data_IF_627814435735
#
_entry.id   IF_627814435735
#
_cell.length_a   1.000
_cell.length_b   1.000
_cell.length_c   1.000
_cell.angle_alpha   90.00
_cell.angle_beta   90.00
_cell.angle_gamma   90.00
#
_symmetry.space_group_name_H-M   'P 1'
#
loop_
_entity.id
_entity.type
_entity.pdbx_description
1 polymer ?
#
# COMPACT_ATOMS: atom_id res chain seq x y z
N UNK A 1 -42.32 12.19 13.24
CA UNK A 1 -40.97 11.77 13.55
C UNK A 1 -40.29 10.78 12.53
N UNK A 2 -39.56 11.11 11.32
CA UNK A 2 -39.43 9.75 10.67
C UNK A 2 -37.90 9.32 11.03
N UNK A 3 -37.92 7.89 10.96
CA UNK A 3 -37.44 7.13 11.53
C UNK A 3 -36.21 7.27 10.18
N UNK A 4 -34.63 7.13 10.70
CA UNK A 4 -33.49 7.51 9.88
C UNK A 4 -33.27 5.69 9.98
N UNK A 5 -33.27 6.18 8.44
CA UNK A 5 -32.67 4.68 7.91
C UNK A 5 -31.36 4.17 7.78
N UNK A 6 -31.20 3.36 8.87
CA UNK A 6 -29.51 2.57 9.17
C UNK A 6 -28.88 1.82 7.47
N UNK A 7 -28.42 3.41 6.96
CA UNK A 7 -28.00 3.28 5.91
C UNK A 7 -26.43 2.65 6.14
N UNK A 8 -26.52 1.12 6.30
CA UNK A 8 -25.07 0.15 5.83
C UNK A 8 -23.80 0.74 6.27
N UNK A 9 -22.58 0.38 7.32
CA UNK A 9 -21.57 0.19 7.32
C UNK A 9 -20.78 1.78 6.98
N UNK A 10 -21.81 2.54 7.90
CA UNK A 10 -20.96 4.26 8.26
C UNK A 10 -19.75 4.10 8.95
N UNK A 11 -18.85 4.19 8.45
CA UNK A 11 -17.02 4.26 9.07
C UNK A 11 -17.30 6.15 9.42
N UNK A 12 -17.03 6.14 10.46
CA UNK A 12 -16.64 7.70 11.11
C UNK A 12 -16.11 8.28 10.56
N UNK A 13 -16.74 9.05 9.56
CA UNK A 13 -15.82 10.06 8.28
C UNK A 13 -15.47 11.44 9.69
N UNK A 14 -13.82 11.74 9.35
CA UNK A 14 -13.75 12.69 9.38
C UNK A 14 -14.04 13.67 8.46
N UNK A 15 -14.95 15.04 9.04
CA UNK A 15 -15.82 15.72 8.09
C UNK A 15 -15.30 16.72 7.56
N UNK A 16 -13.66 17.13 7.49
CA UNK A 16 -13.01 17.97 6.70
C UNK A 16 -12.44 17.55 5.67
N UNK A 17 -12.32 16.68 5.21
CA UNK A 17 -11.85 15.82 3.69
C UNK A 17 -12.03 14.66 3.31
N UNK A 18 -13.06 14.06 3.60
CA UNK A 18 -13.89 13.20 3.38
C UNK A 18 -13.46 11.39 3.05
N UNK A 19 -12.34 11.36 3.80
CA UNK A 19 -11.83 10.43 3.76
C UNK A 19 -10.86 10.18 4.99
N UNK A 20 -11.22 8.80 5.38
CA UNK A 20 -10.69 8.71 6.84
C UNK A 20 -8.84 7.99 6.36
N UNK A 21 -7.69 8.30 7.03
CA UNK A 21 -6.41 8.17 7.24
C UNK A 21 -6.55 7.00 8.39
N UNK A 22 -6.19 6.07 7.62
CA UNK A 22 -6.07 4.68 8.82
C UNK A 22 -4.88 4.32 9.39
N UNK A 23 -4.41 4.03 10.59
CA UNK A 23 -3.45 3.90 10.99
C UNK A 23 -3.07 2.36 11.01
N UNK A 24 -1.67 2.12 10.74
CA UNK A 24 -1.21 0.51 10.77
C UNK A 24 -0.97 0.20 12.68
N UNK A 25 -2.23 -0.87 13.23
CA UNK A 25 -1.67 -1.03 14.84
C UNK A 25 0.19 -1.47 14.91
N UNK A 26 0.59 -0.40 16.27
CA UNK A 26 2.05 -0.58 16.60
C UNK A 26 2.48 -1.80 16.72
N UNK A 27 1.85 -2.79 16.81
CA UNK A 27 1.99 -4.34 17.36
C UNK A 27 2.49 -5.05 16.02
N UNK A 28 2.17 -4.61 14.75
CA UNK A 28 2.43 -5.02 13.56
C UNK A 28 4.19 -4.50 13.40
N UNK A 29 4.38 -3.74 13.44
CA UNK A 29 6.00 -3.13 13.08
C UNK A 29 6.76 -3.35 14.10
N UNK A 30 6.53 -3.87 15.33
CA UNK A 30 7.39 -4.44 16.99
C UNK A 30 7.31 -5.93 16.07
N UNK A 31 6.39 -6.10 15.31
CA UNK A 31 6.57 -7.66 15.06
C UNK A 31 7.80 -7.99 14.07
N UNK A 32 7.24 -7.31 12.88
CA UNK A 32 8.37 -7.20 11.55
C UNK A 32 9.47 -6.54 11.62
N UNK A 33 9.95 -5.86 12.70
CA UNK A 33 11.02 -4.63 12.75
C UNK A 33 10.90 -3.71 11.59
N UNK A 34 11.99 -2.87 11.80
CA UNK A 34 11.84 -1.35 11.37
C UNK A 34 12.08 -1.55 9.60
N UNK A 35 11.08 -0.32 9.52
CA UNK A 35 11.21 -0.47 7.93
C UNK A 35 11.74 1.02 7.32
N UNK A 36 12.70 1.40 5.98
CA UNK A 36 13.13 2.14 6.07
C UNK A 36 12.32 3.58 5.19
N UNK A 37 11.08 2.90 4.57
CA UNK A 37 10.02 3.83 3.98
C UNK A 37 8.61 3.32 3.75
N UNK A 38 7.77 4.60 4.31
CA UNK A 38 6.11 4.45 4.32
C UNK A 38 5.33 5.33 3.47
N UNK A 39 5.15 5.12 2.03
CA UNK A 39 4.92 5.77 0.92
C UNK A 39 3.54 6.22 1.18
N UNK A 40 2.72 5.91 1.95
CA UNK A 40 1.18 5.91 2.33
C UNK A 40 1.00 6.61 3.43
N UNK A 41 2.30 7.08 4.13
CA UNK A 41 2.12 7.66 5.36
C UNK A 41 0.82 8.45 5.64
N UNK A 42 -0.01 8.80 6.72
CA UNK A 42 -0.85 9.96 6.90
C UNK A 42 0.01 10.69 7.73
N UNK A 43 -0.69 12.15 7.48
CA UNK A 43 0.06 13.53 7.17
C UNK A 43 0.11 13.55 8.92
N UNK A 44 -0.68 13.46 9.97
CA UNK A 44 -0.59 13.00 11.40
C UNK A 44 -0.88 11.98 11.52
N UNK A 45 0.21 11.38 12.67
CA UNK A 45 0.25 10.29 13.59
C UNK A 45 1.41 10.78 14.31
N UNK A 46 0.90 10.12 15.63
CA UNK A 46 1.12 9.74 16.59
C UNK A 46 2.54 8.92 17.39
N UNK A 47 1.99 7.66 15.59
CA UNK A 47 3.89 7.22 16.01
C UNK A 47 4.25 6.56 14.69
N UNK A 48 5.17 6.94 14.19
CA UNK A 48 6.19 6.51 12.40
C UNK A 48 6.22 4.88 12.61
N UNK A 49 5.89 4.81 11.70
CA UNK A 49 5.56 3.35 10.52
C UNK A 49 6.37 3.10 9.74
N UNK A 50 7.72 3.90 9.84
CA UNK A 50 9.03 3.40 8.76
C UNK A 50 9.98 4.87 9.05
N UNK A 51 11.43 5.10 8.50
CA UNK A 51 12.14 6.30 9.34
C UNK A 51 12.04 7.22 8.63
N UNK A 52 11.48 7.08 7.23
CA UNK A 52 10.58 8.35 5.86
C UNK A 52 9.32 8.17 5.54
N UNK A 53 8.79 9.18 5.21
CA UNK A 53 7.01 8.88 5.27
C UNK A 53 6.89 9.95 3.57
N UNK A 54 6.26 9.48 2.94
CA UNK A 54 5.54 10.32 2.01
C UNK A 54 3.83 10.17 2.37
N UNK A 55 3.39 11.23 2.31
CA UNK A 55 1.74 11.80 2.56
C UNK A 55 1.28 11.95 1.48
N UNK A 56 -0.23 11.95 1.41
CA UNK A 56 -0.74 12.45 0.13
C UNK A 56 -0.60 13.59 -0.49
N UNK A 57 -0.12 14.52 0.15
CA UNK A 57 0.59 15.87 -0.60
C UNK A 57 1.92 15.35 -1.36
N UNK A 58 3.00 14.19 -1.03
CA UNK A 58 3.99 13.57 -2.21
C UNK A 58 3.21 12.75 -2.98
N UNK A 59 2.49 12.02 -2.93
CA UNK A 59 1.97 11.13 -3.91
C UNK A 59 3.07 10.50 -4.54
N UNK A 60 3.17 9.61 -3.32
CA UNK A 60 3.98 8.15 -2.49
C UNK A 60 4.13 7.32 -3.86
N UNK A 61 2.90 7.44 -4.66
CA UNK A 61 3.30 6.32 -6.23
C UNK A 61 4.12 7.15 -6.71
N UNK A 62 3.99 8.12 -7.23
CA UNK A 62 5.36 9.16 -7.79
C UNK A 62 6.53 8.91 -7.66
N UNK A 63 6.77 8.98 -6.40
CA UNK A 63 8.19 9.50 -5.50
C UNK A 63 9.10 8.24 -5.38
N UNK A 64 10.32 8.17 -5.91
CA UNK A 64 11.53 7.15 -5.47
C UNK A 64 11.23 6.23 -4.15
N UNK A 65 11.10 4.81 -4.08
CA UNK A 65 11.25 3.94 -3.01
C UNK A 65 12.93 3.78 -2.72
N UNK A 66 13.42 3.80 -1.50
CA UNK A 66 14.53 3.31 -0.92
C UNK A 66 14.51 2.73 -0.21
N UNK A 67 14.98 1.40 -0.01
CA UNK A 67 15.24 0.64 1.52
C UNK A 67 14.01 -0.27 1.75
N UNK A 68 14.00 -0.78 3.07
CA UNK A 68 13.01 -1.70 2.94
C UNK A 68 11.50 -0.97 3.28
N UNK A 69 10.48 -1.38 2.55
CA UNK A 69 8.97 -0.44 2.48
C UNK A 69 8.28 -1.14 3.29
N UNK A 70 7.29 -0.50 3.81
CA UNK A 70 6.23 -0.48 4.17
C UNK A 70 4.85 0.20 3.85
N UNK A 71 3.90 -0.48 3.32
CA UNK A 71 2.89 -0.25 2.20
C UNK A 71 1.49 -0.28 2.70
N UNK A 72 1.03 0.08 3.57
CA UNK A 72 -0.35 0.08 3.89
C UNK A 72 -1.31 1.36 2.90
N UNK A 73 -1.55 1.08 1.55
CA UNK A 73 -2.06 2.00 0.98
C UNK A 73 -3.73 2.51 1.44
N UNK A 74 -4.10 4.02 0.68
CA UNK A 74 -5.62 3.72 0.74
C UNK A 74 -5.98 2.63 0.10
N UNK A 75 -7.30 2.14 0.50
CA UNK A 75 -8.17 0.97 -0.16
C UNK A 75 -8.86 1.57 -1.15
N UNK A 76 -9.05 1.01 -2.38
CA UNK A 76 -10.11 1.52 -3.55
C UNK A 76 -9.79 1.45 -4.70
N UNK A 77 -10.37 1.97 -6.24
CA UNK A 77 -9.66 1.90 -7.06
C UNK A 77 -8.30 1.81 -7.53
N UNK A 78 -7.57 2.96 -6.79
CA UNK A 78 -6.14 2.17 -7.00
C UNK A 78 -5.04 1.81 -6.36
N UNK A 79 -5.73 0.76 -5.47
CA UNK A 79 -4.76 -0.39 -4.92
C UNK A 79 -3.90 -0.69 -5.67
N UNK A 80 -4.26 -1.65 -7.01
CA UNK A 80 -3.80 -1.99 -7.70
C UNK A 80 -2.12 -1.11 -8.21
N UNK A 81 -2.02 -0.52 -8.37
CA UNK A 81 -1.27 0.80 -8.89
C UNK A 81 0.01 0.23 -7.19
N UNK A 82 -0.35 0.10 -6.10
CA UNK A 82 0.24 0.31 -5.42
C UNK A 82 1.34 -1.28 -5.16
N UNK A 83 0.53 -2.12 -5.63
CA UNK A 83 0.57 -3.36 -5.55
C UNK A 83 1.72 -3.95 -6.98
N UNK A 84 1.62 -3.44 -8.02
CA UNK A 84 2.25 -2.74 -9.07
C UNK A 84 3.90 -2.53 -8.18
N UNK A 85 3.65 -1.08 -7.77
CA UNK A 85 4.97 -0.64 -6.84
C UNK A 85 5.80 -1.54 -6.00
N UNK A 86 4.61 -2.34 -5.30
CA UNK A 86 5.16 -2.89 -4.42
C UNK A 86 5.94 -4.51 -5.30
N UNK A 87 5.78 -5.07 -5.96
CA UNK A 87 6.28 -5.78 -6.59
C UNK A 87 7.44 -5.69 -7.91
N UNK A 88 7.25 -4.67 -8.27
CA UNK A 88 8.82 -3.60 -9.08
C UNK A 88 9.83 -3.58 -8.14
N UNK A 89 9.49 -2.93 -6.60
CA UNK A 89 10.52 -2.62 -5.62
C UNK A 89 11.15 -4.00 -4.99
N UNK A 90 10.41 -5.28 -4.79
CA UNK A 90 10.41 -6.36 -3.99
C UNK A 90 10.34 -6.13 -2.53
N UNK A 91 11.87 -5.47 -2.50
CA UNK A 91 12.08 -4.98 -0.85
C UNK A 91 10.87 -4.25 -0.06
N UNK A 92 9.64 -4.70 -0.15
CA UNK A 92 8.09 -4.20 0.38
C UNK A 92 7.53 -5.35 1.12
N UNK A 93 7.08 -5.16 2.14
CA UNK A 93 5.92 -5.33 2.94
C UNK A 93 4.55 -4.94 2.30
N UNK A 94 3.03 -5.18 2.07
CA UNK A 94 1.96 -4.38 1.90
C UNK A 94 1.17 -4.86 3.17
N UNK A 95 0.31 -4.19 3.55
CA UNK A 95 -0.96 -4.61 4.31
C UNK A 95 -2.01 -3.87 3.61
N UNK A 96 -2.90 -5.17 3.31
CA UNK A 96 -4.23 -5.12 2.50
C UNK A 96 -5.31 -5.83 2.85
N UNK A 97 -6.29 -5.79 2.45
CA UNK A 97 -7.73 -6.82 2.45
C UNK A 97 -7.32 -7.71 1.78
N UNK A 98 -7.95 -8.68 2.30
CA UNK A 98 -7.34 -10.06 1.32
C UNK A 98 -8.40 -10.34 1.10
N UNK A 99 -8.42 -10.06 -0.35
CA UNK A 99 -9.31 -10.34 -1.85
C UNK A 99 -8.59 -10.72 -2.48
N UNK A 100 -8.54 -11.73 -2.57
CA UNK A 100 -8.12 -12.86 -3.07
C UNK A 100 -8.48 -13.03 -5.13
N UNK A 101 -9.83 -13.04 -4.91
CA UNK A 101 -10.33 -12.65 -6.28
C UNK A 101 -10.13 -11.35 -7.59
N UNK A 102 -9.23 -10.45 -7.21
CA UNK A 102 -9.32 -9.39 -7.55
C UNK A 102 -7.97 -9.18 -8.70
N UNK A 103 -8.28 -8.72 -9.74
CA UNK A 103 -7.05 -8.48 -10.88
C UNK A 103 -5.52 -8.22 -10.23
N UNK A 104 -5.57 -7.30 -9.22
CA UNK A 104 -4.19 -7.04 -8.87
C UNK A 104 -3.86 -7.95 -8.01
N UNK A 105 -4.70 -8.94 -7.59
CA UNK A 105 -3.83 -10.54 -6.99
C UNK A 105 -3.01 -11.43 -7.85
N UNK A 106 -3.90 -11.67 -8.85
CA UNK A 106 -3.84 -12.37 -9.75
C UNK A 106 -2.66 -11.71 -10.92
N UNK A 107 -2.12 -10.52 -10.72
CA UNK A 107 -1.45 -9.92 -11.40
C UNK A 107 -0.10 -9.63 -11.24
N UNK A 108 -0.08 -9.03 -9.52
CA UNK A 108 0.89 -8.73 -9.09
C UNK A 108 1.25 -9.13 -7.34
N UNK A 109 0.16 -10.34 -7.29
CA UNK A 109 0.83 -10.92 -5.61
C UNK A 109 1.12 -12.37 -6.32
N UNK A 110 -0.23 -13.39 -6.54
CA UNK A 110 0.12 -14.80 -7.19
C UNK A 110 1.08 -15.12 -8.01
N UNK A 111 2.00 -14.72 -8.97
CA UNK A 111 2.48 -14.81 -9.20
C UNK A 111 3.90 -13.82 -9.07
N UNK A 112 4.09 -12.98 -8.11
CA UNK A 112 4.90 -12.11 -8.10
C UNK A 112 5.81 -12.01 -6.49
N UNK A 113 4.73 -12.21 -5.74
CA UNK A 113 5.01 -12.02 -4.34
C UNK A 113 5.96 -13.24 -3.84
N UNK A 114 6.49 -13.32 -2.95
CA UNK A 114 7.48 -14.73 -2.12
C UNK A 114 6.40 -15.11 -1.00
N UNK A 115 5.45 -14.76 -0.31
CA UNK A 115 4.83 -15.10 0.58
C UNK A 115 3.51 -14.14 1.27
N UNK A 116 2.39 -14.31 1.27
CA UNK A 116 1.68 -13.94 1.81
C UNK A 116 1.06 -14.51 3.33
N UNK A 117 0.78 -13.66 4.48
CA UNK A 117 0.34 -14.25 5.52
C UNK A 117 -1.29 -13.66 5.83
N UNK A 118 -2.41 -14.81 5.85
CA UNK A 118 -3.74 -14.24 6.01
C UNK A 118 -3.81 -13.95 7.51
N UNK A 119 -4.42 -12.94 8.48
CA UNK A 119 -4.32 -12.51 9.56
C UNK A 119 -5.55 -12.92 10.28
N UNK A 120 -5.28 -13.55 11.34
CA UNK A 120 -6.43 -14.46 12.00
C UNK A 120 -7.17 -13.32 12.63
N UNK A 121 -8.83 -12.65 12.39
CA UNK A 121 -9.40 -12.38 12.61
C UNK A 121 -9.57 -10.70 11.87
N UNK A 122 -9.98 -10.00 12.11
CA UNK A 122 -10.07 -8.25 11.50
C UNK A 122 -9.29 -7.88 12.07
N UNK A 123 -8.64 -6.40 11.63
CA UNK A 123 -7.53 -5.93 12.27
C UNK A 123 -8.80 -4.06 13.14
N UNK A 124 -8.21 -4.32 13.90
CA UNK A 124 -9.00 -2.60 14.12
C UNK A 124 -7.73 -1.33 13.94
N UNK A 125 -8.04 -0.60 12.97
CA UNK A 125 -7.29 0.34 12.42
C UNK A 125 -7.18 1.65 13.63
N UNK A 126 -6.10 2.11 13.17
CA UNK A 126 -6.11 3.53 14.56
C UNK A 126 -6.64 4.96 13.74
N UNK A 127 -7.31 5.66 14.33
CA UNK A 127 -7.46 6.93 13.58
C UNK A 127 -6.01 7.92 13.73
N UNK A 128 -5.32 9.04 13.20
CA UNK A 128 -4.72 9.87 13.45
C UNK A 128 -4.53 10.37 14.33
N UNK A 129 -5.18 10.62 15.84
CA UNK A 129 -4.99 10.85 16.89
C UNK A 129 -4.86 9.83 17.70
N UNK A 130 -4.32 8.79 17.09
CA UNK A 130 -3.93 7.75 17.84
C UNK A 130 -4.92 6.71 18.92
N UNK A 131 -6.45 7.61 18.47
CA UNK A 131 -7.46 6.39 19.08
C UNK A 131 -7.86 4.84 18.54
N UNK A 132 -8.03 3.62 19.06
CA UNK A 132 -8.31 2.57 18.21
C UNK A 132 -9.26 3.14 18.00
N UNK A 133 -9.50 2.65 16.30
CA UNK A 133 -11.10 2.82 15.81
C UNK A 133 -11.62 1.13 15.73
N UNK A 134 -12.58 0.80 15.32
CA UNK A 134 -13.75 -0.35 14.83
C UNK A 134 -12.74 -0.78 14.26
N UNK A 135 -13.37 -2.40 14.41
CA UNK A 135 -12.86 -3.50 13.61
C UNK A 135 -13.24 -3.72 11.86
N UNK A 136 -12.42 -3.65 11.10
CA UNK A 136 -11.81 -3.35 9.66
C UNK A 136 -13.23 -4.11 9.41
N UNK A 137 -13.82 -3.43 7.88
CA UNK A 137 -14.85 -4.23 7.17
C UNK A 137 -13.95 -5.10 6.42
N UNK A 138 -13.30 -5.85 6.27
CA UNK A 138 -12.61 -7.10 5.63
C UNK A 138 -11.73 -7.37 6.46
N UNK A 139 -11.37 -9.05 6.19
CA UNK A 139 -10.30 -9.46 6.90
C UNK A 139 -8.79 -8.94 5.84
N UNK A 140 -7.61 -9.28 6.74
CA UNK A 140 -6.48 -8.28 6.05
C UNK A 140 -5.45 -9.61 5.82
N UNK A 141 -4.63 -9.37 4.66
CA UNK A 141 -3.56 -10.07 4.98
C UNK A 141 -1.65 -9.35 5.10
N UNK A 142 -1.08 -9.74 4.83
CA UNK A 142 0.43 -9.31 4.66
C UNK A 142 0.94 -9.63 3.76
N UNK A 143 1.82 -9.33 2.66
CA UNK A 143 1.90 -9.51 1.47
C UNK A 143 3.91 -8.97 1.29
N UNK A 144 4.78 -10.04 1.16
CA UNK A 144 6.10 -10.09 0.33
C UNK A 144 6.45 -10.00 -0.64
N UNK A 145 7.16 -9.11 -1.26
CA UNK A 145 7.72 -9.70 -2.31
C UNK A 145 9.77 -10.31 -2.46
N UNK A 146 9.96 -10.32 -1.52
CA UNK A 146 11.97 -10.55 -1.21
C UNK A 146 11.58 -11.93 -0.10
N UNK A 147 12.42 -12.38 0.09
CA UNK A 147 12.99 -13.74 1.48
C UNK A 147 13.05 -12.93 2.66
N UNK A 148 13.51 -11.96 2.84
CA UNK A 148 13.64 -11.24 3.96
C UNK A 148 12.39 -10.74 4.64
N UNK A 149 11.49 -9.96 4.18
CA UNK A 149 10.23 -9.59 4.12
C UNK A 149 9.60 -11.03 4.83
N UNK A 150 9.74 -11.69 3.88
CA UNK A 150 8.44 -13.19 4.37
C UNK A 150 9.44 -14.01 5.46
N UNK A 151 10.52 -13.92 5.55
CA UNK A 151 11.14 -15.00 6.87
C UNK A 151 10.61 -13.43 8.34
N UNK A 152 10.89 -12.14 8.20
CA UNK A 152 10.20 -11.65 9.29
C UNK A 152 8.78 -11.78 9.43
N UNK A 153 7.77 -11.92 8.28
CA UNK A 153 6.55 -12.68 8.79
C UNK A 153 5.99 -14.37 9.25
N UNK A 154 7.23 -14.94 8.45
CA UNK A 154 7.45 -16.39 9.15
C UNK A 154 7.64 -16.35 10.55
N UNK A 155 8.66 -15.61 10.90
CA UNK A 155 9.37 -15.41 12.21
C UNK A 155 8.39 -14.77 13.40
N UNK A 156 7.32 -14.16 13.05
CA UNK A 156 6.45 -13.05 13.63
C UNK A 156 5.07 -14.47 14.08
N UNK A 157 4.46 -14.84 13.13
CA UNK A 157 3.90 -15.78 13.67
C UNK A 157 4.59 -17.13 14.29
N UNK A 158 5.65 -17.51 13.77
CA UNK A 158 6.11 -18.82 14.59
C UNK A 158 6.54 -18.53 15.99
N UNK A 159 6.91 -16.99 16.25
CA UNK A 159 6.90 -16.78 17.65
C UNK A 159 5.97 -16.12 18.50
N UNK A 160 4.30 -16.18 17.41
CA UNK A 160 2.98 -15.90 17.95
C UNK A 160 3.21 -14.68 18.22
N UNK A 161 3.94 -13.53 17.88
CA UNK A 161 4.00 -12.02 17.93
C UNK A 161 2.57 -11.46 16.91
N UNK A 162 1.91 -12.03 15.84
CA UNK A 162 1.15 -11.84 14.65
C UNK A 162 0.51 -13.20 14.94
N UNK A 163 -0.77 -13.55 14.82
CA UNK A 163 -1.61 -14.88 14.69
C UNK A 163 -2.13 -14.45 13.18
N UNK A 164 -1.87 -15.58 12.52
CA UNK A 164 -2.32 -15.75 11.29
C UNK A 164 -1.66 -17.33 10.97
N UNK A 165 -1.77 -17.27 9.32
CA UNK A 165 -1.56 -18.51 8.33
C UNK A 165 -0.43 -18.01 7.14
N UNK A 166 0.50 -18.20 7.45
CA UNK A 166 1.84 -18.29 6.17
C UNK A 166 1.43 -19.17 5.41
N UNK A 167 1.91 -17.93 3.96
CA UNK A 167 1.38 -19.25 2.53
C UNK A 167 2.84 -18.48 2.06
N UNK A 168 3.61 -19.86 1.57
CA UNK A 168 4.96 -19.26 0.89
C UNK A 168 3.90 -19.73 -0.63
N UNK A 169 4.66 -18.99 -1.57
CA UNK A 169 3.80 -18.55 -3.07
C UNK A 169 5.41 -18.98 -3.99
N UNK A 170 6.60 -19.28 -3.13
CA UNK A 170 7.48 -19.84 -4.01
C UNK A 170 7.29 -20.92 -5.04
N UNK A 171 7.00 -20.99 -6.71
CA UNK A 171 6.53 -22.23 -6.73
C UNK A 171 5.28 -22.27 -7.26
N UNK A 172 4.13 -21.29 -7.22
CA UNK A 172 3.06 -21.09 -7.27
C UNK A 172 2.77 -21.03 -8.82
N UNK A 173 1.94 -21.67 -9.26
CA UNK A 173 1.42 -21.56 -10.54
C UNK A 173 0.08 -21.11 -10.81
N UNK A 174 0.13 -19.97 -11.75
CA UNK A 174 -1.13 -19.37 -11.62
C UNK A 174 -1.74 -19.25 -13.22
N UNK A 175 -3.13 -19.95 -13.12
CA UNK A 175 -3.65 -20.36 -14.87
C UNK A 175 -4.05 -18.77 -15.20
N UNK A 176 -3.36 -17.78 -16.00
CA UNK A 176 -3.51 -16.58 -16.81
C UNK A 176 -4.15 -16.69 -17.79
N UNK A 177 -5.51 -16.43 -18.04
CA UNK A 177 -5.75 -16.45 -19.38
C UNK A 177 -5.13 -15.38 -20.20
N UNK A 178 -4.83 -15.76 -21.74
CA UNK A 178 -4.02 -16.27 -22.66
C UNK A 178 -3.75 -14.53 -22.84
N UNK A 179 -4.86 -13.71 -23.10
CA UNK A 179 -5.08 -12.08 -23.15
C UNK A 179 -4.59 -10.90 -22.99
N UNK A 180 -4.04 -11.76 -21.00
CA UNK A 180 -3.35 -10.56 -20.40
C UNK A 180 -1.66 -10.13 -20.39
N UNK A 181 -1.06 -11.29 -21.30
CA UNK A 181 0.45 -11.33 -21.26
C UNK A 181 1.43 -10.60 -22.22
N UNK A 182 0.65 -10.14 -22.96
CA UNK A 182 0.95 -8.95 -23.87
C UNK A 182 0.91 -7.23 -23.61
N UNK A 183 0.64 -6.89 -21.63
CA UNK A 183 0.56 -5.82 -21.67
C UNK A 183 2.31 -5.76 -21.18
N UNK A 184 3.00 -6.69 -21.12
CA UNK A 184 4.37 -6.57 -19.91
C UNK A 184 5.38 -5.78 -20.42
N UNK A 185 5.29 -5.64 -22.04
CA UNK A 185 6.07 -4.19 -22.67
C UNK A 185 5.72 -2.76 -22.59
N UNK A 186 5.99 -2.42 -21.70
CA UNK A 186 5.68 -0.73 -20.92
C UNK A 186 7.24 -0.47 -20.50
N UNK A 187 7.68 -0.37 -21.34
CA UNK A 187 9.48 0.67 -21.21
C UNK A 187 9.12 1.09 -20.78
N UNK A 188 10.19 1.75 -19.20
CA UNK A 188 10.03 2.59 -18.58
C UNK A 188 10.51 3.91 -19.56
N UNK A 189 9.64 5.25 -19.24
CA UNK A 189 9.36 6.39 -20.23
C UNK A 189 11.19 6.82 -20.20
N UNK A 190 11.58 7.38 -21.03
CA UNK A 190 13.56 7.77 -21.24
C UNK A 190 13.20 9.26 -20.89
N UNK A 191 14.43 9.05 -19.50
CA UNK A 191 14.34 10.50 -18.77
C UNK A 191 15.56 11.03 -19.85
N UNK A 192 14.73 11.92 -21.21
CA UNK A 192 15.44 12.89 -22.12
C UNK A 192 15.30 14.10 -22.37
N UNK A 193 14.48 15.24 -21.91
CA UNK A 193 15.03 16.31 -22.19
C UNK A 193 14.11 17.64 -21.63
N UNK A 194 15.34 17.72 -20.53
CA UNK A 194 14.92 19.35 -19.91
C UNK A 194 16.28 19.89 -20.67
N UNK A 195 15.96 20.97 -21.63
CA UNK A 195 16.65 22.28 -22.14
C UNK A 195 15.73 22.04 -24.18
N UNK A 196 15.23 23.32 -23.69
CA UNK A 196 15.36 24.48 -24.45
C UNK A 196 14.17 25.61 -23.81
N UNK A 197 14.53 26.67 -22.89
CA UNK A 197 13.80 28.13 -23.15
C UNK A 197 13.84 29.13 -24.62
N UNK A 198 12.76 29.22 -24.86
CA UNK A 198 13.00 30.40 -26.18
C UNK A 198 12.88 31.49 -25.28
N UNK A 199 13.94 32.34 -25.69
CA UNK A 199 14.45 33.59 -25.74
C UNK A 199 13.16 34.92 -25.46
N UNK A 200 13.82 35.97 -25.26
CA UNK A 200 12.86 37.04 -24.77
C UNK A 200 13.04 37.66 -25.92
N UNK A 201 11.58 38.54 -26.61
CA UNK A 201 11.54 39.57 -27.21
C UNK A 201 10.93 40.95 -27.20
N UNK A 202 11.69 42.27 -27.25
CA UNK A 202 11.22 42.88 -26.74
C UNK A 202 10.07 43.77 -27.47
N UNK A 203 9.11 44.43 -26.90
CA UNK A 203 8.02 45.07 -27.07
C UNK A 203 8.52 46.27 -27.56
N UNK A 204 8.26 46.79 -28.96
CA UNK A 204 8.23 48.01 -29.40
C UNK A 204 6.98 49.06 -28.92
N UNK A 205 7.41 50.21 -28.46
CA UNK A 205 6.81 51.31 -28.34
C UNK A 205 5.99 51.86 -29.92
N UNK A 206 5.09 51.89 -29.39
CA UNK A 206 4.81 53.32 -30.51
C UNK A 206 3.17 53.94 -30.91
N UNK A 207 3.06 54.83 -31.16
CA UNK A 207 3.25 56.09 -30.53
C UNK A 207 2.11 56.76 -29.72
#
# INVERSE_FOLDING_TARGET
>A
MPEEKRIGFAHDRDLENGKEEWLTPPEIFRALGDFDLDPCAPINRPWPTAKQHYTIRDNGLLKEWRGRVWCNPPYGPKTGEWMRRCAEHKNCTALIFARTETQQFFTYIWPRATAVCFLKGRLSFYHVNGTKGGTAGAPSMLVAWDDDNANAIRDAIENLRIKGAFVDLRGGQVTLDSRHAANDKVQPPSLTRLAETPGSTPKKEKP
#
